data_IF_743763382894
#
_entry.id   IF_743763382894
#
_cell.length_a   1.000
_cell.length_b   1.000
_cell.length_c   1.000
_cell.angle_alpha   90.00
_cell.angle_beta   90.00
_cell.angle_gamma   90.00
#
_symmetry.space_group_name_H-M   'P 1'
#
loop_
_entity.id
_entity.type
_entity.pdbx_description
1 polymer ?
#
# COMPACT_ATOMS: atom_id res chain seq x y z
N UNK A 1 -6.89 25.31 -20.41
CA UNK A 1 -7.39 26.87 -19.84
C UNK A 1 -6.11 27.17 -18.95
N UNK A 2 -5.64 28.55 -18.97
CA UNK A 2 -4.73 28.75 -18.23
C UNK A 2 -5.22 28.75 -16.68
N UNK A 3 -4.29 28.33 -15.66
CA UNK A 3 -4.46 28.73 -14.58
C UNK A 3 -3.78 30.00 -13.96
N UNK A 4 -4.87 30.13 -13.41
CA UNK A 4 -4.92 31.89 -12.99
C UNK A 4 -4.56 31.42 -11.35
N UNK A 5 -3.64 32.26 -10.35
CA UNK A 5 -3.85 32.57 -9.40
C UNK A 5 -5.03 33.25 -8.93
N UNK A 6 -5.95 33.14 -7.26
CA UNK A 6 -6.88 33.54 -7.25
C UNK A 6 -7.02 35.00 -7.16
N UNK A 7 -6.11 35.82 -6.58
CA UNK A 7 -5.56 37.09 -6.47
C UNK A 7 -6.03 38.05 -7.67
N UNK A 8 -5.61 37.53 -9.14
CA UNK A 8 -5.44 37.70 -10.47
C UNK A 8 -7.47 36.92 -10.93
N UNK A 9 -7.87 36.85 -9.99
CA UNK A 9 -9.36 36.54 -10.51
C UNK A 9 -10.06 36.99 -9.61
N UNK A 10 -9.93 37.75 -8.69
CA UNK A 10 -10.70 38.63 -7.66
C UNK A 10 -10.11 39.98 -8.22
N UNK A 11 -9.17 40.15 -8.81
CA UNK A 11 -9.24 41.66 -9.55
C UNK A 11 -9.65 41.87 -10.39
N UNK A 12 -9.74 40.81 -11.63
CA UNK A 12 -10.60 40.69 -12.80
C UNK A 12 -12.07 40.83 -12.22
N UNK A 13 -12.69 40.18 -11.46
CA UNK A 13 -14.22 40.45 -11.14
C UNK A 13 -14.30 41.73 -10.27
N UNK A 14 -13.51 41.94 -9.88
CA UNK A 14 -13.70 43.50 -9.03
C UNK A 14 -13.47 44.78 -10.37
N UNK A 15 -12.50 44.63 -11.43
CA UNK A 15 -12.50 45.63 -12.58
C UNK A 15 -13.52 45.50 -13.52
N UNK A 16 -14.55 44.05 -13.59
CA UNK A 16 -15.73 43.79 -14.15
C UNK A 16 -16.43 44.51 -14.08
N UNK A 17 -16.70 44.42 -12.33
CA UNK A 17 -17.83 44.95 -11.59
C UNK A 17 -17.91 46.99 -11.93
N UNK A 18 -16.45 47.54 -11.87
CA UNK A 18 -16.43 48.88 -12.30
C UNK A 18 -16.75 49.15 -13.27
N UNK A 19 -16.06 48.33 -14.32
CA UNK A 19 -16.27 49.03 -16.02
C UNK A 19 -17.41 47.98 -16.84
N UNK A 20 -17.68 47.02 -16.24
CA UNK A 20 -18.81 46.44 -17.12
C UNK A 20 -18.89 45.94 -18.64
N UNK A 21 -17.40 46.00 -18.63
CA UNK A 21 -17.09 45.90 -20.12
C UNK A 21 -15.57 44.59 -19.99
N UNK A 22 -15.27 43.35 -20.70
CA UNK A 22 -14.51 42.43 -20.42
C UNK A 22 -13.49 42.97 -21.31
N UNK A 23 -13.59 44.44 -22.09
CA UNK A 23 -12.08 44.38 -23.00
C UNK A 23 -11.30 45.71 -21.76
N UNK A 24 -12.43 46.55 -21.25
CA UNK A 24 -11.63 47.45 -20.69
C UNK A 24 -10.84 47.01 -19.09
N UNK A 25 -11.62 45.33 -18.79
CA UNK A 25 -11.50 44.20 -17.63
C UNK A 25 -9.63 44.05 -18.22
N UNK A 26 -9.83 43.31 -19.16
CA UNK A 26 -8.84 43.11 -20.11
C UNK A 26 -7.27 43.75 -20.01
N UNK A 27 -7.60 45.42 -20.10
CA UNK A 27 -6.94 46.06 -20.50
C UNK A 27 -6.21 46.91 -18.96
N UNK A 28 -7.37 46.73 -17.85
CA UNK A 28 -6.90 47.10 -16.67
C UNK A 28 -6.28 45.65 -15.86
N UNK A 29 -6.38 44.64 -16.13
CA UNK A 29 -5.69 43.47 -15.87
C UNK A 29 -3.87 43.60 -16.53
N UNK A 30 -3.99 43.86 -17.79
CA UNK A 30 -2.81 43.91 -18.34
C UNK A 30 -1.82 45.25 -17.55
N UNK A 31 -2.75 46.39 -17.11
CA UNK A 31 -1.72 47.05 -16.49
C UNK A 31 -0.92 47.09 -15.15
N UNK A 32 -2.21 46.38 -14.46
CA UNK A 32 -1.86 45.97 -12.97
C UNK A 32 -0.41 45.34 -12.74
N UNK A 33 -0.85 44.47 -13.73
CA UNK A 33 0.51 42.54 -13.57
C UNK A 33 1.49 43.27 -14.45
N UNK A 34 1.53 44.38 -15.41
CA UNK A 34 2.76 44.55 -15.78
C UNK A 34 2.52 43.61 -17.23
N UNK A 35 1.65 43.53 -17.65
CA UNK A 35 1.28 41.83 -18.66
C UNK A 35 2.41 42.18 -19.93
N UNK A 36 3.34 41.48 -20.43
CA UNK A 36 3.78 41.81 -22.09
C UNK A 36 2.56 41.72 -23.73
N UNK A 37 2.60 42.36 -24.12
CA UNK A 37 1.62 42.42 -24.73
C UNK A 37 1.18 41.34 -25.56
N UNK A 38 2.12 40.07 -25.61
CA UNK A 38 1.48 38.25 -26.23
C UNK A 38 1.30 37.81 -25.05
N UNK A 39 1.32 38.15 -23.74
CA UNK A 39 0.95 37.33 -22.98
C UNK A 39 -0.53 37.05 -23.01
N UNK A 40 -0.72 35.93 -22.29
CA UNK A 40 -2.36 35.53 -22.11
C UNK A 40 -2.80 36.65 -21.13
N UNK A 41 -4.06 36.40 -21.26
CA UNK A 41 -4.79 37.45 -20.59
C UNK A 41 -6.29 36.56 -19.98
N UNK A 42 -7.45 36.41 -19.07
CA UNK A 42 -8.31 35.98 -18.87
C UNK A 42 -9.54 36.09 -20.07
N UNK A 43 -9.67 35.27 -20.35
CA UNK A 43 -10.85 34.96 -21.66
C UNK A 43 -12.26 35.42 -21.02
N UNK A 44 -12.79 36.10 -22.35
CA UNK A 44 -13.91 36.52 -22.34
C UNK A 44 -14.99 35.23 -21.04
N UNK A 45 -14.60 34.33 -21.47
CA UNK A 45 -15.51 32.68 -20.88
C UNK A 45 -14.71 32.78 -19.97
N UNK A 46 -13.83 32.87 -19.26
CA UNK A 46 -13.20 32.83 -17.83
C UNK A 46 -13.34 34.15 -16.89
N UNK A 47 -13.52 35.74 -17.24
CA UNK A 47 -13.97 36.50 -16.73
C UNK A 47 -15.81 36.35 -16.14
N UNK A 48 -16.60 35.86 -17.55
CA UNK A 48 -18.10 35.72 -16.63
C UNK A 48 -18.02 34.50 -15.80
N UNK A 49 -17.26 33.59 -16.41
CA UNK A 49 -17.54 32.44 -14.86
C UNK A 49 -17.15 33.15 -13.80
N UNK A 50 -16.14 33.35 -13.99
CA UNK A 50 -15.59 34.10 -12.25
C UNK A 50 -16.60 35.21 -11.70
N UNK A 51 -16.98 35.74 -12.39
CA UNK A 51 -18.48 36.94 -12.02
C UNK A 51 -19.49 35.94 -11.41
N UNK A 52 -19.54 35.29 -12.16
CA UNK A 52 -20.87 33.95 -12.19
C UNK A 52 -20.51 33.58 -10.96
N UNK A 53 -19.87 32.91 -10.61
CA UNK A 53 -19.66 32.17 -9.32
C UNK A 53 -19.64 33.13 -8.31
N UNK A 54 -18.77 34.08 -8.68
CA UNK A 54 -18.66 35.15 -7.33
C UNK A 54 -20.42 35.54 -7.09
N UNK A 55 -21.07 35.89 -7.78
CA UNK A 55 -22.52 36.10 -7.59
C UNK A 55 -23.80 35.41 -6.88
N UNK A 56 -22.99 33.91 -7.10
CA UNK A 56 -23.95 32.93 -6.93
C UNK A 56 -23.32 32.39 -5.59
N UNK A 57 -22.15 32.48 -5.33
CA UNK A 57 -21.39 31.77 -4.28
C UNK A 57 -20.59 32.39 -3.46
N UNK A 58 -20.25 33.88 -3.77
CA UNK A 58 -19.57 35.05 -3.01
C UNK A 58 -17.87 34.39 -3.13
N UNK A 59 -17.56 33.50 -4.00
CA UNK A 59 -16.56 32.48 -4.03
C UNK A 59 -15.77 32.54 -5.63
N UNK A 60 -14.74 32.66 -5.83
CA UNK A 60 -13.86 32.87 -7.05
C UNK A 60 -12.78 31.46 -6.89
N UNK A 61 -13.00 30.92 -5.89
CA UNK A 61 -12.00 29.62 -5.92
C UNK A 61 -12.38 28.54 -6.76
N UNK A 62 -11.30 28.06 -7.88
CA UNK A 62 -11.84 26.85 -8.65
C UNK A 62 -12.76 25.71 -8.09
N UNK A 63 -13.74 24.95 -8.36
CA UNK A 63 -13.87 23.83 -8.35
C UNK A 63 -12.42 22.71 -8.01
N UNK A 64 -11.93 22.35 -7.41
CA UNK A 64 -10.84 21.13 -7.50
C UNK A 64 -12.08 20.37 -8.12
N UNK A 65 -12.05 19.59 -9.27
CA UNK A 65 -12.82 18.49 -9.85
C UNK A 65 -12.60 17.33 -8.73
N UNK A 66 -13.13 17.12 -8.26
CA UNK A 66 -13.36 15.89 -7.40
C UNK A 66 -12.61 15.00 -8.16
N UNK A 67 -11.47 14.57 -7.85
CA UNK A 67 -10.37 13.47 -8.77
C UNK A 67 -11.42 11.94 -8.54
N UNK A 68 -10.30 11.33 -9.82
CA UNK A 68 -10.98 9.92 -9.71
C UNK A 68 -11.51 9.28 -8.31
N UNK A 69 -12.65 8.79 -8.43
CA UNK A 69 -13.11 8.60 -7.15
C UNK A 69 -11.78 7.38 -6.77
N UNK A 70 -11.56 7.12 -5.22
CA UNK A 70 -10.11 6.87 -4.83
C UNK A 70 -11.30 5.31 -4.48
N UNK A 71 -10.44 4.36 -5.19
CA UNK A 71 -11.03 2.95 -4.67
C UNK A 71 -10.47 2.09 -3.53
N UNK A 72 -10.01 3.58 -2.82
CA UNK A 72 -10.14 3.46 -1.41
C UNK A 72 -11.24 3.99 -0.46
N UNK A 73 -12.31 3.08 -0.57
CA UNK A 73 -13.34 3.43 0.36
C UNK A 73 -13.89 2.52 1.33
N UNK A 74 -14.08 3.05 2.29
CA UNK A 74 -14.51 2.16 3.75
C UNK A 74 -14.60 0.70 3.30
N UNK A 75 -16.02 0.88 2.36
CA UNK A 75 -16.18 -0.33 1.77
C UNK A 75 -15.10 -1.34 1.25
N UNK A 76 -14.12 -0.69 0.28
CA UNK A 76 -13.70 -1.92 -0.34
C UNK A 76 -12.79 -2.15 0.32
N UNK A 77 -12.26 -1.21 1.72
CA UNK A 77 -11.37 -1.56 2.86
C UNK A 77 -11.93 -3.04 3.25
N UNK A 78 -13.08 -3.16 3.48
CA UNK A 78 -13.90 -4.57 4.51
C UNK A 78 -13.27 -5.19 3.75
N UNK A 79 -14.11 -5.29 2.14
CA UNK A 79 -14.07 -6.58 1.60
C UNK A 79 -12.30 -6.82 1.35
N UNK A 80 -11.43 -6.25 1.15
CA UNK A 80 -10.24 -6.65 1.18
C UNK A 80 -9.56 -7.45 2.47
N UNK A 81 -10.00 -6.76 3.74
CA UNK A 81 -9.96 -7.53 5.10
C UNK A 81 -10.63 -8.75 5.21
N UNK A 82 -11.95 -9.02 5.04
CA UNK A 82 -12.30 -10.25 4.75
C UNK A 82 -11.53 -11.15 3.80
N UNK A 83 -11.47 -11.04 2.77
CA UNK A 83 -11.03 -11.81 1.69
C UNK A 83 -9.55 -12.14 2.55
N UNK A 84 -8.33 -11.57 2.97
CA UNK A 84 -7.36 -12.01 3.37
C UNK A 84 -7.51 -12.86 4.99
N UNK A 85 -8.43 -12.07 5.40
CA UNK A 85 -8.56 -13.05 6.85
C UNK A 85 -9.22 -14.58 5.84
N UNK A 86 -10.17 -14.74 4.84
CA UNK A 86 -10.37 -16.18 4.61
C UNK A 86 -9.23 -16.83 4.35
N UNK A 87 -8.37 -16.00 3.48
CA UNK A 87 -7.50 -16.86 2.86
C UNK A 87 -6.52 -16.30 2.72
N UNK A 88 -5.48 -16.18 3.73
CA UNK A 88 -4.05 -15.37 4.44
C UNK A 88 -2.77 -15.87 2.91
N UNK A 89 -3.49 -16.76 2.94
CA UNK A 89 -1.38 -17.54 1.92
C UNK A 89 -2.26 -16.86 0.20
N UNK A 90 -2.92 -16.59 0.09
CA UNK A 90 -2.97 -16.57 -1.57
C UNK A 90 -2.64 -15.28 -2.05
N UNK A 91 -1.85 -15.05 -3.07
CA UNK A 91 -1.06 -14.05 -3.22
C UNK A 91 -2.11 -12.55 -3.71
N UNK A 92 -1.59 -11.65 -3.57
CA UNK A 92 -1.86 -10.23 -3.59
C UNK A 92 -2.98 -9.86 -5.11
N UNK A 93 -2.05 -10.85 -5.72
CA UNK A 93 -2.68 -10.43 -7.47
C UNK A 93 -3.94 -11.27 -7.79
N UNK A 94 -3.56 -12.81 -6.87
CA UNK A 94 -5.05 -13.61 -6.86
C UNK A 94 -6.23 -13.17 -6.31
N UNK A 95 -5.93 -12.17 -5.31
CA UNK A 95 -6.86 -11.17 -4.12
C UNK A 95 -7.63 -10.00 -5.64
N UNK A 96 -6.71 -9.42 -6.51
CA UNK A 96 -6.85 -8.13 -6.94
C UNK A 96 -7.96 -8.61 -7.95
N UNK A 97 -7.53 -10.10 -8.54
CA UNK A 97 -8.68 -10.94 -9.91
C UNK A 97 -9.70 -10.99 -9.08
N UNK A 98 -9.70 -11.48 -7.78
CA UNK A 98 -11.15 -12.21 -7.09
C UNK A 98 -12.10 -10.82 -6.77
N UNK A 99 -11.48 -9.54 -6.51
CA UNK A 99 -12.20 -8.41 -5.50
C UNK A 99 -12.67 -7.49 -6.55
N UNK A 100 -11.94 -7.30 -8.42
CA UNK A 100 -11.48 -6.60 -9.30
C UNK A 100 -11.06 -5.45 -8.84
N UNK A 101 -9.96 -5.10 -8.40
CA UNK A 101 -9.53 -4.29 -7.56
C UNK A 101 -8.00 -3.81 -8.37
N UNK A 102 -7.75 -3.05 -8.88
CA UNK A 102 -5.82 -3.18 -9.12
C UNK A 102 -5.25 -3.55 -8.29
N UNK A 103 -3.72 -4.31 -9.00
CA UNK A 103 -2.95 -4.68 -7.84
C UNK A 103 -2.16 -3.55 -6.71
N UNK A 104 -2.13 -2.52 -7.53
CA UNK A 104 -1.52 -1.26 -6.88
C UNK A 104 -2.17 -0.79 -6.06
N UNK A 105 -3.54 -0.74 -6.38
CA UNK A 105 -4.85 -0.14 -5.33
C UNK A 105 -4.87 -0.85 -4.16
N UNK A 106 -4.77 -2.49 -4.36
CA UNK A 106 -4.58 -3.65 -3.61
C UNK A 106 -3.82 -3.17 -2.70
N UNK A 107 -2.41 -3.53 -2.85
CA UNK A 107 -1.40 -2.85 -1.79
C UNK A 107 -1.18 -1.58 -1.31
N UNK A 108 -1.79 -1.21 -2.03
CA UNK A 108 -1.91 0.18 -0.75
C UNK A 108 -2.91 0.07 0.17
N UNK A 109 -3.55 -0.33 -0.02
CA UNK A 109 -4.84 -0.72 0.82
C UNK A 109 -4.31 -1.27 1.96
N UNK A 110 -3.58 -2.32 1.90
CA UNK A 110 -2.88 -3.61 2.67
C UNK A 110 -1.81 -2.65 3.39
N UNK A 111 -0.82 -1.66 2.79
CA UNK A 111 -0.14 -1.12 3.55
C UNK A 111 -0.25 -0.12 4.29
N UNK A 112 -1.39 0.88 3.58
CA UNK A 112 -1.50 1.79 4.65
C UNK A 112 -2.56 1.75 5.87
N UNK A 113 -3.99 1.42 5.33
CA UNK A 113 -5.21 0.64 5.93
C UNK A 113 -4.65 -0.39 6.98
N UNK A 114 -4.33 -1.31 6.40
CA UNK A 114 -4.79 -2.58 7.11
C UNK A 114 -3.44 -3.09 7.95
N UNK A 115 -2.12 -2.16 7.49
CA UNK A 115 -0.81 -2.56 8.43
C UNK A 115 -0.37 -3.69 7.75
N UNK A 116 -0.71 -4.88 6.94
CA UNK A 116 0.13 -5.51 6.44
C UNK A 116 1.17 -6.03 5.60
N UNK A 117 2.07 -6.05 6.53
CA UNK A 117 3.15 -6.34 5.55
C UNK A 117 3.73 -7.64 4.91
N UNK A 118 4.17 -8.07 3.85
CA UNK A 118 5.09 -9.31 3.59
C UNK A 118 5.29 -9.90 4.08
N UNK A 119 4.85 -11.14 5.01
CA UNK A 119 5.61 -11.91 5.58
C UNK A 119 6.71 -12.62 5.05
N UNK A 120 7.63 -12.61 5.98
CA UNK A 120 9.00 -13.45 5.41
C UNK A 120 8.33 -14.95 5.51
N UNK A 121 8.75 -15.22 4.33
CA UNK A 121 8.36 -16.88 3.82
C UNK A 121 9.57 -17.74 5.04
N UNK A 122 9.08 -18.68 6.26
CA UNK A 122 9.91 -19.42 7.21
C UNK A 122 9.89 -20.74 5.93
N UNK A 123 10.82 -21.04 6.07
CA UNK A 123 11.28 -22.50 5.50
C UNK A 123 11.86 -23.24 6.88
N UNK A 124 10.97 -24.64 7.17
CA UNK A 124 11.09 -25.63 7.71
C UNK A 124 11.49 -26.87 7.56
N UNK A 125 11.89 -27.63 8.32
CA UNK A 125 11.76 -28.75 7.89
C UNK A 125 10.33 -29.38 7.55
N UNK A 126 10.07 -30.42 7.09
CA UNK A 126 8.74 -31.12 7.04
C UNK A 126 8.90 -32.07 8.30
N UNK A 127 7.66 -31.96 9.12
CA UNK A 127 7.62 -32.95 10.75
C UNK A 127 6.51 -33.81 10.26
N UNK A 128 6.75 -35.61 10.22
CA UNK A 128 5.42 -36.44 10.27
C UNK A 128 4.99 -35.87 11.63
N UNK A 129 3.35 -36.73 11.76
CA UNK A 129 2.55 -36.69 12.73
C UNK A 129 3.52 -37.48 14.23
N UNK A 130 4.35 -38.57 13.62
CA UNK A 130 5.12 -38.94 14.86
C UNK A 130 6.42 -37.91 15.33
N UNK A 131 6.93 -37.84 14.55
CA UNK A 131 7.99 -36.59 15.09
C UNK A 131 7.20 -35.73 16.00
N UNK A 132 5.99 -34.71 16.02
CA UNK A 132 5.41 -34.44 16.57
C UNK A 132 5.61 -34.49 18.18
N UNK A 133 4.81 -35.85 18.45
CA UNK A 133 4.92 -36.20 19.54
C UNK A 133 5.89 -36.41 20.12
N UNK A 134 7.39 -37.19 19.41
CA UNK A 134 8.49 -37.43 20.04
C UNK A 134 9.49 -36.23 20.16
N UNK A 135 8.96 -35.07 19.74
CA UNK A 135 9.40 -33.58 20.12
C UNK A 135 8.86 -33.23 21.23
N UNK A 136 7.70 -33.25 21.61
CA UNK A 136 6.91 -32.64 22.86
C UNK A 136 7.59 -33.90 23.66
N UNK A 137 7.47 -34.88 24.11
CA UNK A 137 7.78 -35.69 24.84
C UNK A 137 9.24 -35.52 25.28
N UNK A 138 9.94 -35.45 24.48
CA UNK A 138 11.67 -34.75 24.27
C UNK A 138 11.29 -33.59 25.26
N UNK A 139 10.83 -32.56 24.88
CA UNK A 139 10.63 -31.10 25.53
C UNK A 139 9.72 -31.34 27.04
N UNK A 140 9.05 -32.17 27.26
CA UNK A 140 8.67 -32.57 28.72
C UNK A 140 9.70 -32.83 29.35
N UNK A 141 10.17 -33.85 29.04
CA UNK A 141 11.29 -35.09 29.49
C UNK A 141 12.20 -33.96 29.85
N UNK A 142 12.81 -33.09 29.13
CA UNK A 142 14.32 -31.85 28.99
C UNK A 142 13.67 -30.96 30.23
N UNK A 143 12.16 -30.60 30.48
CA UNK A 143 11.46 -29.56 31.51
C UNK A 143 11.67 -29.78 32.12
N UNK A 144 10.89 -31.33 32.96
CA UNK A 144 10.96 -31.84 33.86
C UNK A 144 12.51 -32.10 34.48
N UNK A 145 13.51 -32.25 33.88
CA UNK A 145 14.92 -32.69 34.19
C UNK A 145 15.36 -31.25 34.40
N UNK A 146 15.10 -30.58 34.12
CA UNK A 146 15.63 -29.24 34.45
C UNK A 146 15.71 -28.91 35.49
N UNK A 147 13.69 -28.84 36.44
CA UNK A 147 13.21 -28.44 36.72
C UNK A 147 14.16 -29.09 38.41
N UNK A 148 13.91 -31.13 38.04
CA UNK A 148 14.77 -31.64 38.93
C UNK A 148 16.16 -31.16 39.45
N UNK A 149 16.72 -30.40 38.30
CA UNK A 149 18.34 -30.33 38.34
C UNK A 149 18.88 -29.47 37.88
N UNK A 150 18.59 -28.03 38.36
CA UNK A 150 19.18 -26.88 37.60
C UNK A 150 20.53 -26.15 36.96
N UNK A 151 21.39 -27.56 37.60
CA UNK A 151 22.49 -27.36 37.05
C UNK A 151 23.20 -28.03 36.06
N UNK A 152 21.99 -28.76 35.75
CA UNK A 152 22.36 -29.45 34.09
C UNK A 152 22.88 -28.52 32.75
N UNK A 153 21.98 -26.98 32.94
CA UNK A 153 21.96 -26.36 32.24
C UNK A 153 23.92 -25.85 31.64
N UNK A 154 24.53 -25.93 32.93
CA UNK A 154 26.11 -25.88 33.07
C UNK A 154 26.63 -26.67 32.21
N UNK A 155 26.14 -28.18 32.08
CA UNK A 155 26.89 -29.18 31.08
C UNK A 155 26.67 -29.62 29.87
N UNK A 156 25.51 -28.40 29.07
CA UNK A 156 24.85 -28.17 28.28
C UNK A 156 25.75 -27.70 27.58
N UNK A 157 26.87 -27.96 26.88
CA UNK A 157 27.98 -26.78 26.10
C UNK A 157 27.45 -27.20 24.56
N UNK A 158 27.07 -26.47 23.90
CA UNK A 158 26.05 -26.22 22.90
C UNK A 158 27.46 -26.17 21.92
N UNK A 159 27.69 -27.31 21.71
CA UNK A 159 28.72 -27.63 19.86
C UNK A 159 27.56 -26.64 18.64
N UNK A 160 27.66 -25.98 18.41
CA UNK A 160 27.03 -25.63 17.54
C UNK A 160 28.22 -25.49 16.11
N UNK A 161 28.79 -27.12 16.07
CA UNK A 161 29.71 -26.95 14.77
C UNK A 161 28.97 -27.12 13.54
N UNK A 162 28.91 -25.94 12.95
CA UNK A 162 28.53 -25.75 11.19
C UNK A 162 29.53 -27.21 10.35
N UNK A 163 28.31 -28.04 9.84
CA UNK A 163 28.74 -29.19 8.80
C UNK A 163 29.59 -30.12 9.34
N UNK A 164 29.95 -31.47 8.98
CA UNK A 164 29.44 -32.27 7.94
C UNK A 164 29.49 -33.28 8.58
N UNK A 165 28.19 -33.55 7.22
CA UNK A 165 27.49 -35.16 7.42
C UNK A 165 29.05 -36.25 6.95
N UNK A 166 29.53 -36.83 8.37
CA UNK A 166 30.48 -38.09 8.47
C UNK A 166 29.40 -39.58 8.86
N UNK A 167 28.96 -40.18 7.92
CA UNK A 167 28.59 -41.12 7.92
C UNK A 167 29.33 -42.27 8.62
N UNK A 168 29.78 -42.19 9.85
CA UNK A 168 30.47 -43.39 10.22
C UNK A 168 29.57 -44.57 10.17
N UNK A 169 30.05 -45.45 9.68
CA UNK A 169 29.11 -47.05 8.87
C UNK A 169 28.24 -47.72 9.97
N UNK A 170 27.18 -47.70 10.19
CA UNK A 170 27.00 -49.41 10.52
C UNK A 170 25.31 -49.70 9.68
N UNK A 171 25.15 -51.09 9.26
CA UNK A 171 24.20 -51.68 8.39
C UNK A 171 23.44 -50.77 6.97
N UNK A 172 24.60 -51.13 6.46
CA UNK A 172 23.79 -51.52 4.77
C UNK A 172 23.51 -52.45 5.04
N UNK A 173 22.09 -53.00 5.07
CA UNK A 173 21.19 -54.46 4.60
C UNK A 173 19.97 -53.90 3.96
N UNK A 174 19.90 -54.04 2.57
CA UNK A 174 18.82 -53.93 1.76
C UNK A 174 17.85 -52.61 1.80
N UNK A 175 17.80 -51.67 0.81
CA UNK A 175 16.42 -51.48 -0.16
C UNK A 175 17.21 -51.85 -2.08
N UNK A 176 16.57 -52.48 -2.32
CA UNK A 176 16.64 -52.40 -4.22
C UNK A 176 15.94 -51.17 -4.32
N UNK A 177 16.77 -50.33 -4.89
CA UNK A 177 16.14 -49.24 -6.28
C UNK A 177 15.46 -50.38 -7.07
N UNK A 178 14.05 -50.26 -7.27
CA UNK A 178 13.32 -50.65 -8.54
C UNK A 178 13.44 -49.10 -9.00
N UNK A 179 13.58 -49.06 -10.55
CA UNK A 179 13.47 -47.69 -11.10
C UNK A 179 12.27 -47.85 -11.47
N UNK A 180 11.79 -46.96 -11.79
CA UNK A 180 10.39 -46.28 -12.11
C UNK A 180 10.56 -45.49 -13.41
N UNK A 181 10.51 -45.77 -14.78
CA UNK A 181 10.51 -45.61 -15.90
C UNK A 181 9.42 -44.44 -16.25
N UNK A 182 9.45 -43.46 -16.43
CA UNK A 182 8.66 -42.20 -17.62
C UNK A 182 7.07 -42.80 -17.15
#
# INVERSE_FOLDING_TARGET
MANWPINQRIFAVNSFTLTQSFVQTQRRFRREYNLPVRSEVPSRNAILRWVRDFNEKSSVKSKFANGPRAVRTQENIGRVREAFERSPRRSVVRHSIALHISDQSLQTILHLDLKLHLYKIQTVQRLNPIDKVNRLDFCAQCLETINNNAEILNYLTYIKSTCSISIAATKLSAIRYKSVTI
#
